data_IF_864553869391
#
_entry.id   IF_864553869391
#
_cell.length_a   1.000
_cell.length_b   1.000
_cell.length_c   1.000
_cell.angle_alpha   90.00
_cell.angle_beta   90.00
_cell.angle_gamma   90.00
#
_symmetry.space_group_name_H-M   'P 1'
#
loop_
_entity.id
_entity.type
_entity.pdbx_description
1 polymer ?
#
# COMPACT_ATOMS: atom_id res chain seq x y z
N UNK A 1 17.88 -20.25 1.53
CA UNK A 1 17.08 -19.82 0.54
C UNK A 1 16.27 -19.92 2.08
N UNK A 2 15.23 -20.90 2.31
CA UNK A 2 14.77 -21.13 3.49
C UNK A 2 15.02 -20.36 4.46
N UNK A 3 16.43 -20.48 5.31
CA UNK A 3 16.88 -19.47 6.62
C UNK A 3 16.27 -17.93 6.31
N UNK A 4 16.48 -17.75 5.49
CA UNK A 4 16.56 -16.71 5.08
C UNK A 4 15.12 -16.00 4.76
N UNK A 5 14.09 -16.67 4.61
CA UNK A 5 13.14 -16.50 4.45
C UNK A 5 12.50 -16.70 5.70
N UNK A 6 12.74 -17.21 6.50
CA UNK A 6 12.44 -18.00 7.61
C UNK A 6 12.56 -16.39 8.59
N UNK A 7 13.86 -16.43 8.67
CA UNK A 7 13.98 -15.12 9.50
C UNK A 7 13.71 -13.66 8.89
N UNK A 8 13.59 -13.27 7.92
CA UNK A 8 12.38 -12.09 6.92
C UNK A 8 11.13 -12.06 7.61
N UNK A 9 10.41 -13.29 7.30
CA UNK A 9 9.17 -13.73 7.79
C UNK A 9 8.97 -13.11 9.30
N UNK A 10 10.05 -13.35 10.28
CA UNK A 10 9.45 -13.53 12.01
C UNK A 10 10.45 -11.89 11.95
N UNK A 11 11.33 -11.64 11.70
CA UNK A 11 12.11 -10.05 12.24
C UNK A 11 12.29 -9.15 11.15
N UNK A 12 11.16 -9.30 10.32
CA UNK A 12 11.23 -8.51 9.02
C UNK A 12 11.47 -6.98 9.25
N UNK A 13 11.19 -6.03 10.29
CA UNK A 13 11.68 -4.90 10.15
C UNK A 13 13.63 -4.88 10.40
N UNK A 14 13.80 -5.55 10.91
CA UNK A 14 15.07 -6.02 11.67
C UNK A 14 16.01 -5.85 10.38
N UNK A 15 15.26 -6.56 9.50
CA UNK A 15 16.11 -7.19 8.34
C UNK A 15 16.10 -5.84 7.20
N UNK A 16 14.94 -5.50 7.14
CA UNK A 16 14.34 -4.05 6.77
C UNK A 16 15.54 -3.09 6.98
N UNK A 17 15.77 -3.11 7.84
CA UNK A 17 16.68 -1.91 8.00
C UNK A 17 18.02 -1.99 7.96
N UNK A 18 18.58 -3.14 7.78
CA UNK A 18 19.78 -3.50 6.86
C UNK A 18 19.85 -3.28 5.64
N UNK A 19 18.68 -3.37 5.01
CA UNK A 19 18.09 -3.13 3.51
C UNK A 19 18.08 -2.04 3.13
N UNK A 20 17.77 -1.60 4.00
CA UNK A 20 16.96 0.36 4.00
C UNK A 20 18.40 1.06 4.17
N UNK A 21 19.37 0.68 4.82
CA UNK A 21 21.06 1.30 4.97
C UNK A 21 21.90 1.14 3.81
N UNK A 22 21.42 -0.06 3.49
CA UNK A 22 22.38 -0.83 2.09
C UNK A 22 21.67 -0.01 1.04
N UNK A 23 20.82 -0.34 0.34
CA UNK A 23 19.91 -0.33 -0.89
C UNK A 23 19.05 1.44 -1.12
N UNK A 24 18.64 1.99 -0.26
CA UNK A 24 17.61 2.67 -0.47
C UNK A 24 17.66 4.44 0.78
N UNK A 25 18.34 5.00 -0.26
CA UNK A 25 18.97 6.34 0.73
C UNK A 25 17.75 7.63 0.72
N UNK A 26 18.21 8.36 1.44
CA UNK A 26 17.33 9.26 1.92
C UNK A 26 16.60 9.82 0.91
N UNK A 27 17.56 10.55 -0.48
CA UNK A 27 17.27 11.49 -1.75
C UNK A 27 16.20 10.41 -2.66
N UNK A 28 16.24 9.58 -2.52
CA UNK A 28 15.38 8.35 -2.86
C UNK A 28 14.01 8.27 -2.49
N UNK A 29 14.09 8.54 -1.04
CA UNK A 29 13.03 8.76 -0.51
C UNK A 29 11.90 10.16 -0.85
N UNK A 30 12.86 11.16 -0.53
CA UNK A 30 12.42 12.78 -1.51
C UNK A 30 12.14 13.14 -2.73
N UNK A 31 12.75 12.10 -3.57
CA UNK A 31 12.48 12.17 -5.31
C UNK A 31 10.92 11.40 -5.38
N UNK A 32 10.76 10.72 -4.49
CA UNK A 32 9.42 9.56 -4.77
C UNK A 32 8.37 9.85 -3.83
N UNK A 33 8.56 10.64 -2.85
CA UNK A 33 7.38 12.06 -2.13
C UNK A 33 7.28 12.87 -3.59
N UNK A 34 7.82 13.53 -4.25
CA UNK A 34 7.32 14.35 -5.65
C UNK A 34 6.84 13.54 -6.11
N UNK A 35 6.92 12.58 -7.03
CA UNK A 35 6.84 11.90 -7.90
C UNK A 35 4.96 11.42 -7.33
N UNK A 36 4.62 11.02 -6.08
CA UNK A 36 3.95 10.30 -5.63
C UNK A 36 2.60 11.88 -5.48
N UNK A 37 3.11 13.03 -5.06
CA UNK A 37 2.50 14.42 -4.51
C UNK A 37 1.88 15.09 -6.09
N UNK A 38 3.02 14.87 -7.65
CA UNK A 38 2.69 14.92 -8.55
C UNK A 38 1.43 14.32 -9.21
N UNK A 39 1.82 13.03 -9.07
CA UNK A 39 0.40 12.01 -9.37
C UNK A 39 -1.05 12.32 -8.75
N UNK A 40 -0.70 12.70 -7.19
CA UNK A 40 -1.96 12.71 -6.10
C UNK A 40 -2.24 14.06 -7.40
N UNK A 41 -1.75 15.39 -7.57
CA UNK A 41 -2.23 16.69 -8.06
C UNK A 41 -2.94 16.12 -9.02
N UNK A 42 -2.52 15.14 -10.34
CA UNK A 42 -3.17 15.02 -11.49
C UNK A 42 -4.11 13.79 -11.43
N UNK A 43 -4.44 13.38 -10.17
CA UNK A 43 -5.54 12.41 -10.22
C UNK A 43 -6.79 13.61 -9.56
N UNK A 44 -6.39 14.66 -8.64
CA UNK A 44 -7.52 15.59 -8.25
C UNK A 44 -7.93 16.53 -9.48
N UNK A 45 -7.01 16.53 -10.81
CA UNK A 45 -7.37 17.30 -11.91
C UNK A 45 -8.21 16.29 -12.73
N UNK A 46 -7.94 14.58 -12.60
CA UNK A 46 -9.21 14.15 -13.21
C UNK A 46 -10.32 13.59 -12.31
N UNK A 47 -10.02 13.56 -11.19
CA UNK A 47 -11.59 13.75 -10.34
C UNK A 47 -12.46 15.24 -10.81
N UNK A 48 -11.60 16.13 -10.86
CA UNK A 48 -12.88 17.77 -11.49
C UNK A 48 -13.53 17.37 -13.20
N UNK A 49 -12.73 16.50 -13.80
CA UNK A 49 -12.82 16.49 -15.27
C UNK A 49 -13.56 15.60 -15.39
N UNK A 50 -14.41 14.86 -14.66
CA UNK A 50 -14.64 13.65 -14.67
C UNK A 50 -16.22 13.73 -14.30
N UNK A 51 -16.72 13.28 -15.70
CA UNK A 51 -18.17 13.75 -16.01
C UNK A 51 -19.38 13.07 -15.36
N UNK A 52 -19.07 11.80 -15.21
CA UNK A 52 -19.82 10.97 -14.36
C UNK A 52 -20.43 11.21 -12.89
N UNK A 53 -19.98 11.95 -11.93
CA UNK A 53 -19.56 12.24 -10.47
C UNK A 53 -20.07 13.70 -10.80
N UNK A 54 -21.51 13.52 -9.69
CA UNK A 54 -21.61 14.48 -9.00
C UNK A 54 -20.76 15.52 -8.37
N UNK A 55 -21.30 17.23 -7.74
CA UNK A 55 -20.38 17.65 -7.44
C UNK A 55 -19.73 17.36 -6.13
N UNK A 56 -20.52 17.11 -5.46
CA UNK A 56 -20.96 16.34 -3.71
C UNK A 56 -19.98 15.42 -3.98
N UNK A 57 -19.65 14.29 -4.68
CA UNK A 57 -19.37 12.79 -5.10
C UNK A 57 -17.40 13.37 -5.05
N UNK A 58 -17.24 14.44 -5.90
CA UNK A 58 -16.34 15.11 -6.18
C UNK A 58 -15.45 15.71 -4.92
N UNK A 59 -16.22 16.71 -4.74
CA UNK A 59 -15.44 16.85 -3.14
C UNK A 59 -15.25 16.18 -2.37
N UNK A 60 -16.10 15.41 -2.06
CA UNK A 60 -15.69 13.85 -1.10
C UNK A 60 -14.10 13.03 -1.44
N UNK A 61 -14.30 12.91 -2.77
CA UNK A 61 -13.42 12.17 -3.36
C UNK A 61 -12.09 13.09 -3.14
N UNK A 62 -11.79 14.39 -3.25
CA UNK A 62 -10.72 15.35 -3.14
C UNK A 62 -10.70 15.19 -1.77
N UNK A 63 -11.19 15.17 -1.18
CA UNK A 63 -11.15 15.60 0.82
C UNK A 63 -10.36 14.13 1.10
N UNK A 64 -10.79 12.99 0.28
CA UNK A 64 -10.66 11.73 0.39
C UNK A 64 -8.83 11.70 -0.20
N UNK A 65 -8.76 11.99 -1.22
CA UNK A 65 -7.36 11.87 -1.53
C UNK A 65 -6.41 12.74 -1.24
N UNK A 66 -6.73 14.02 -0.63
CA UNK A 66 -5.66 14.89 0.04
C UNK A 66 -5.53 14.42 1.51
N UNK A 67 -6.58 13.74 2.25
CA UNK A 67 -6.03 12.78 3.47
C UNK A 67 -5.46 11.48 3.04
N UNK A 68 -4.62 10.96 1.94
CA UNK A 68 -3.71 9.98 1.65
C UNK A 68 -2.47 10.17 2.89
N UNK A 69 -2.38 8.91 3.43
CA UNK A 69 -1.53 8.65 4.50
C UNK A 69 -0.64 8.35 3.45
N UNK A 70 0.56 8.98 3.14
CA UNK A 70 1.51 8.60 2.26
C UNK A 70 3.13 7.80 2.90
N UNK A 71 3.28 6.48 2.69
CA UNK A 71 4.56 5.77 3.23
C UNK A 71 5.30 5.26 2.23
N UNK A 72 6.44 5.99 1.98
CA UNK A 72 7.61 5.57 1.49
C UNK A 72 8.94 4.95 2.01
N UNK A 73 9.54 3.94 0.92
CA UNK A 73 10.55 3.63 1.71
C UNK A 73 10.46 1.88 2.59
N UNK A 74 10.55 2.97 4.16
CA UNK A 74 10.37 2.52 5.30
C UNK A 74 10.16 3.60 6.74
N UNK A 75 9.57 2.68 7.62
CA UNK A 75 8.83 3.50 8.89
C UNK A 75 10.18 4.22 8.90
N UNK A 76 9.54 5.75 9.54
CA UNK A 76 10.24 6.51 10.69
C UNK A 76 10.71 5.84 12.00
N UNK A 77 9.26 5.34 12.80
CA UNK A 77 9.70 4.77 14.00
C UNK A 77 9.69 3.47 13.37
N UNK A 78 11.17 2.33 13.88
CA UNK A 78 11.37 1.38 13.51
C UNK A 78 10.69 0.10 14.76
N UNK A 79 10.16 -1.42 14.41
CA UNK A 79 9.97 -2.25 15.63
C UNK A 79 11.14 -1.93 16.78
N UNK A 80 10.72 -2.22 17.83
CA UNK A 80 11.52 -2.05 19.07
C UNK A 80 11.80 -3.75 19.14
N UNK A 81 12.83 -4.63 19.18
CA UNK A 81 13.37 -6.03 19.35
C UNK A 81 14.18 -5.90 20.56
N UNK A 82 14.02 -5.52 21.93
CA UNK A 82 15.20 -4.91 22.72
C UNK A 82 14.92 -6.28 23.61
N UNK A 83 13.61 -6.82 23.57
CA UNK A 83 12.58 -7.27 24.59
C UNK A 83 12.84 -8.93 23.83
N UNK A 84 13.11 -9.42 22.70
CA UNK A 84 13.05 -9.80 21.90
C UNK A 84 14.46 -11.14 22.71
N UNK A 85 14.74 -12.59 22.86
CA UNK A 85 15.67 -13.45 23.19
C UNK A 85 15.50 -13.97 21.72
N UNK A 86 16.75 -14.38 21.23
CA UNK A 86 16.78 -15.57 20.46
C UNK A 86 18.49 -16.43 20.95
N UNK A 87 18.30 -17.58 21.29
CA UNK A 87 19.38 -18.39 21.04
C UNK A 87 19.73 -19.41 21.06
N UNK A 88 21.39 -19.58 20.52
CA UNK A 88 21.90 -20.49 19.47
C UNK A 88 21.84 -22.21 20.20
N UNK A 89 21.83 -22.04 21.55
CA UNK A 89 21.64 -23.32 22.03
C UNK A 89 19.95 -23.69 22.45
N UNK A 90 19.35 -23.00 21.60
CA UNK A 90 17.95 -23.49 21.90
C UNK A 90 17.46 -24.04 20.40
N UNK A 91 16.93 -25.00 20.15
CA UNK A 91 16.33 -25.52 18.66
C UNK A 91 15.55 -24.31 18.15
N UNK A 92 15.26 -24.28 17.21
CA UNK A 92 14.55 -23.86 16.14
C UNK A 92 13.18 -23.59 16.39
N UNK A 93 12.61 -24.59 16.88
CA UNK A 93 11.26 -24.30 17.45
C UNK A 93 10.70 -23.87 18.43
N UNK A 94 11.93 -23.79 19.59
CA UNK A 94 11.88 -22.71 20.84
C UNK A 94 12.09 -21.94 20.42
N UNK A 95 13.06 -21.40 19.54
CA UNK A 95 13.25 -19.66 19.14
C UNK A 95 11.95 -19.06 18.68
N UNK A 96 11.50 -19.90 17.44
CA UNK A 96 10.43 -19.55 17.02
C UNK A 96 8.91 -19.55 17.86
N UNK A 97 8.88 -19.93 18.79
CA UNK A 97 7.96 -20.30 19.89
C UNK A 97 8.21 -18.45 20.22
N UNK A 98 9.31 -18.83 21.34
CA UNK A 98 9.86 -17.10 22.13
C UNK A 98 9.35 -16.12 20.98
N UNK A 99 9.80 -16.33 19.62
CA UNK A 99 9.53 -14.98 18.71
C UNK A 99 8.08 -15.04 19.11
N UNK A 100 7.37 -15.88 18.48
CA UNK A 100 6.08 -15.40 18.42
C UNK A 100 4.95 -15.12 19.75
N UNK A 101 5.51 -15.58 21.05
CA UNK A 101 5.13 -14.74 22.24
C UNK A 101 5.32 -13.41 22.36
N UNK A 102 6.73 -13.21 22.11
CA UNK A 102 6.99 -11.71 22.24
C UNK A 102 6.18 -10.88 21.05
N UNK A 103 5.88 -11.04 20.15
CA UNK A 103 4.99 -10.00 19.29
C UNK A 103 3.33 -10.09 19.38
N UNK A 104 2.73 -11.71 20.35
CA UNK A 104 1.58 -11.30 20.51
C UNK A 104 1.61 -10.60 21.65
N UNK A 105 2.39 -10.83 22.40
CA UNK A 105 2.80 -9.54 23.80
C UNK A 105 2.46 -8.18 23.65
N UNK A 106 3.78 -7.85 22.66
CA UNK A 106 3.75 -6.16 22.15
C UNK A 106 2.54 -6.39 21.07
N UNK A 107 2.01 -6.98 20.02
CA UNK A 107 0.64 -6.63 19.46
C UNK A 107 -0.75 -6.45 20.30
N UNK A 108 -0.78 -7.07 21.74
CA UNK A 108 -1.64 -6.86 23.12
C UNK A 108 -1.43 -5.77 23.52
N UNK A 109 -0.26 -5.38 23.87
CA UNK A 109 0.19 -3.68 24.69
C UNK A 109 -0.40 -3.07 23.83
N UNK A 110 0.47 -3.17 22.22
CA UNK A 110 -0.40 -1.90 21.45
C UNK A 110 -1.52 -1.73 20.91
N UNK A 111 -2.07 -2.89 20.89
CA UNK A 111 -3.61 -2.63 20.05
C UNK A 111 -4.75 -2.92 21.01
N UNK A 112 -4.65 -3.49 22.28
CA UNK A 112 -5.84 -3.57 22.82
C UNK A 112 -6.04 -2.57 23.67
N UNK A 113 -7.66 -2.14 23.73
CA UNK A 113 -7.78 -0.84 24.16
C UNK A 113 -7.26 0.44 23.53
N UNK A 114 -6.61 0.22 22.49
CA UNK A 114 -5.44 1.62 22.21
C UNK A 114 -6.33 1.92 20.84
N UNK A 115 -5.80 2.99 20.43
CA UNK A 115 -6.35 3.84 19.21
C UNK A 115 -5.72 3.42 18.06
N UNK A 116 -6.08 3.32 16.53
CA UNK A 116 -5.42 2.78 15.20
C UNK A 116 -3.88 3.41 15.08
N UNK A 117 -2.92 3.12 15.59
CA UNK A 117 -1.81 3.28 14.93
C UNK A 117 -1.57 3.17 13.69
N UNK A 118 -1.45 4.92 12.86
CA UNK A 118 -1.55 4.49 11.67
C UNK A 118 -0.45 4.64 11.29
N UNK A 119 1.02 5.21 12.49
CA UNK A 119 2.49 4.59 12.03
C UNK A 119 3.08 3.37 10.96
N UNK A 120 2.18 2.46 11.81
CA UNK A 120 2.34 0.89 11.59
C UNK A 120 2.15 0.31 10.57
N UNK A 121 3.35 -0.45 9.98
CA UNK A 121 3.41 -0.51 7.95
C UNK A 121 3.07 -2.17 8.06
N UNK A 122 2.41 -1.94 6.71
CA UNK A 122 1.53 -3.58 6.63
C UNK A 122 2.72 -4.13 5.79
N UNK A 123 3.57 -4.01 5.49
CA UNK A 123 4.79 -4.94 4.43
C UNK A 123 6.34 -3.97 4.93
N UNK A 124 7.15 -5.14 5.05
CA UNK A 124 8.67 -4.43 5.47
C UNK A 124 9.20 -4.25 4.37
N UNK A 125 10.12 -3.32 4.38
CA UNK A 125 10.60 -2.41 3.80
C UNK A 125 11.33 -3.18 2.64
N UNK A 126 12.05 -4.58 2.18
CA UNK A 126 12.27 -5.20 1.93
C UNK A 126 11.48 -6.04 0.42
N UNK A 127 9.94 -6.14 0.78
CA UNK A 127 8.79 -6.20 0.51
C UNK A 127 9.19 -5.89 -0.98
N UNK A 128 8.85 -7.03 -2.08
CA UNK A 128 8.58 -6.26 -3.67
C UNK A 128 7.56 -6.33 -4.03
N UNK A 129 6.42 -5.01 -3.19
CA UNK A 129 5.07 -4.70 -3.46
C UNK A 129 4.56 -3.45 -2.97
N UNK A 130 3.48 -3.66 -3.39
CA UNK A 130 2.88 -1.64 -3.00
C UNK A 130 1.36 -2.10 -2.16
N UNK A 131 0.90 -1.51 -1.63
CA UNK A 131 -0.63 -1.69 -0.98
C UNK A 131 -1.09 -0.32 -0.87
N UNK A 132 -2.51 -0.23 -1.00
CA UNK A 132 -3.59 0.85 -0.25
C UNK A 132 -4.74 0.13 0.89
N UNK A 133 -4.72 1.12 1.94
CA UNK A 133 -5.39 0.44 3.17
C UNK A 133 -6.36 1.26 3.29
N UNK A 134 -7.64 0.87 3.43
CA UNK A 134 -8.93 1.51 3.26
C UNK A 134 -9.29 2.11 4.75
N UNK A 135 -8.83 1.13 5.37
CA UNK A 135 -9.41 1.21 6.81
C UNK A 135 -8.29 2.30 7.67
N UNK A 136 -7.31 2.81 6.99
CA UNK A 136 -6.54 4.07 7.41
C UNK A 136 -6.17 4.92 6.75
N UNK A 137 -6.66 4.56 5.17
CA UNK A 137 -7.22 5.73 4.10
C UNK A 137 -5.54 6.15 3.56
N UNK A 138 -4.55 4.85 3.45
CA UNK A 138 -2.59 5.03 3.13
C UNK A 138 -2.44 4.33 2.21
N UNK A 139 -1.74 4.89 1.55
CA UNK A 139 -0.97 4.34 0.24
C UNK A 139 0.58 4.07 0.82
N UNK A 140 1.14 2.62 0.31
CA UNK A 140 2.48 2.03 1.00
C UNK A 140 3.66 1.78 -0.21
N UNK A 141 5.24 2.33 -0.19
CA UNK A 141 5.38 1.61 -1.56
C UNK A 141 6.94 1.35 -0.33
N UNK A 142 7.06 0.13 0.33
CA UNK A 142 8.62 -0.01 0.27
C UNK A 142 9.30 0.28 -0.38
N UNK A 143 11.09 -0.49 0.19
CA UNK A 143 12.16 0.13 -0.21
C UNK A 143 12.47 -0.54 -1.72
N UNK A 144 12.03 -1.95 -1.60
CA UNK A 144 12.56 -3.12 -2.34
C UNK A 144 11.17 -3.00 -3.83
N UNK A 145 10.40 -2.32 -3.79
CA UNK A 145 9.70 -2.06 -4.88
C UNK A 145 10.19 -0.51 -6.09
N UNK A 146 11.15 -0.02 -4.95
CA UNK A 146 11.59 1.05 -5.52
C UNK A 146 13.01 1.33 -5.91
N UNK A 147 13.19 0.21 -6.90
CA UNK A 147 14.36 -0.31 -7.29
C UNK A 147 14.01 -0.30 -8.65
N UNK A 148 15.13 -0.51 -9.94
CA UNK A 148 14.91 -0.88 -11.17
C UNK A 148 14.48 -2.20 -11.02
N UNK A 149 13.30 -2.51 -12.04
CA UNK A 149 13.10 -1.53 -13.28
C UNK A 149 12.14 -0.63 -12.75
N UNK A 150 11.31 -0.67 -11.52
CA UNK A 150 10.37 0.41 -11.17
C UNK A 150 10.64 1.85 -11.60
N UNK A 151 11.55 2.10 -9.99
CA UNK A 151 12.37 3.05 -9.76
C UNK A 151 13.52 2.93 -10.24
N UNK A 152 14.61 4.30 -10.45
CA UNK A 152 16.02 5.16 -10.75
C UNK A 152 16.07 5.98 -10.15
N UNK A 153 16.75 6.61 -9.19
CA UNK A 153 17.09 7.67 -8.62
C UNK A 153 17.46 8.48 -9.95
N UNK A 154 18.36 7.91 -10.89
CA UNK A 154 19.34 8.63 -11.59
C UNK A 154 18.51 8.52 -12.74
N UNK A 155 17.58 7.78 -13.42
CA UNK A 155 16.94 8.08 -14.62
C UNK A 155 15.85 9.30 -14.74
N UNK A 156 15.75 9.50 -16.18
CA UNK A 156 14.61 10.28 -16.33
C UNK A 156 13.09 10.67 -15.92
N UNK A 157 12.54 11.73 -14.70
CA UNK A 157 11.27 11.82 -14.93
C UNK A 157 10.27 10.50 -15.66
N UNK A 158 10.69 10.70 -17.24
CA UNK A 158 9.53 10.16 -17.65
C UNK A 158 9.49 8.57 -17.64
N UNK A 159 10.57 7.66 -17.72
CA UNK A 159 11.01 6.29 -17.17
C UNK A 159 10.17 6.25 -15.71
N UNK A 160 11.06 7.15 -14.88
CA UNK A 160 9.91 7.17 -13.16
C UNK A 160 8.64 7.16 -13.44
N UNK A 161 7.40 7.94 -14.20
CA UNK A 161 6.45 7.91 -14.46
C UNK A 161 5.82 6.33 -15.14
N UNK A 162 6.76 6.07 -15.95
CA UNK A 162 6.35 4.98 -16.96
C UNK A 162 6.16 3.71 -16.29
N UNK A 163 7.26 3.75 -15.12
CA UNK A 163 7.77 2.74 -14.35
C UNK A 163 6.81 2.96 -12.92
N UNK A 164 7.61 3.33 -11.69
CA UNK A 164 6.98 2.97 -10.77
C UNK A 164 5.34 4.22 -10.55
N UNK A 165 4.96 5.18 -11.49
CA UNK A 165 4.00 6.24 -11.86
C UNK A 165 2.86 5.18 -11.83
N UNK A 166 2.76 4.21 -12.89
CA UNK A 166 2.23 2.98 -12.78
C UNK A 166 1.60 2.13 -11.49
N UNK A 167 2.22 1.96 -10.72
CA UNK A 167 2.17 1.35 -9.45
C UNK A 167 1.21 2.61 -8.60
N UNK A 168 1.67 3.66 -8.75
CA UNK A 168 1.33 4.75 -7.24
C UNK A 168 -0.02 5.05 -7.91
N UNK A 169 -0.36 5.29 -9.47
CA UNK A 169 -2.06 5.30 -9.89
C UNK A 169 -2.77 3.77 -10.13
N UNK A 170 -2.10 3.11 -9.69
CA UNK A 170 -2.82 1.88 -9.49
C UNK A 170 -3.08 1.86 -7.84
N UNK A 171 -2.13 1.91 -6.61
CA UNK A 171 -2.73 1.93 -5.31
C UNK A 171 -3.41 3.32 -4.78
N UNK A 172 -3.26 4.74 -5.34
CA UNK A 172 -4.60 5.54 -5.52
C UNK A 172 -5.62 5.06 -5.82
N UNK A 173 -5.90 4.57 -6.97
CA UNK A 173 -6.98 3.99 -7.80
C UNK A 173 -8.31 3.26 -6.62
N UNK A 174 -7.02 2.59 -5.24
CA UNK A 174 -8.10 1.53 -4.55
C UNK A 174 -8.83 2.26 -3.60
N UNK A 175 -8.45 3.75 -3.63
CA UNK A 175 -9.41 4.71 -2.77
C UNK A 175 -10.56 4.88 -3.39
N UNK A 176 -10.89 4.53 -4.45
CA UNK A 176 -11.86 4.95 -5.28
C UNK A 176 -12.48 4.05 -5.96
N UNK A 177 -12.18 2.73 -5.98
CA UNK A 177 -13.21 1.57 -6.91
C UNK A 177 -14.30 1.11 -5.68
N UNK A 178 -14.51 0.28 -6.65
CA UNK A 178 -16.06 -1.02 -6.01
C UNK A 178 -15.97 -0.87 -3.92
N UNK A 179 -14.76 -0.97 -3.71
CA UNK A 179 -13.85 -1.04 -2.06
C UNK A 179 -13.77 -0.01 -1.57
N UNK A 180 -12.76 0.48 -2.07
CA UNK A 180 -12.23 1.99 -1.12
C UNK A 180 -13.34 2.84 -1.16
N UNK A 181 -14.29 3.00 -2.26
CA UNK A 181 -15.84 3.96 -2.11
C UNK A 181 -16.36 3.88 -0.90
N UNK A 182 -16.27 2.35 -0.38
CA UNK A 182 -17.02 2.19 0.89
C UNK A 182 -16.10 2.94 1.98
N UNK A 183 -15.41 3.59 2.05
CA UNK A 183 -14.50 3.68 3.27
C UNK A 183 -14.28 5.31 3.07
N UNK A 184 -14.41 6.18 4.26
CA UNK A 184 -14.16 7.51 3.93
C UNK A 184 -12.57 7.95 4.40
N UNK A 185 -12.36 9.40 4.05
CA UNK A 185 -10.87 9.93 4.46
C UNK A 185 -10.33 9.61 5.57
N UNK A 186 -10.94 8.82 6.93
CA UNK A 186 -10.48 8.41 8.32
C UNK A 186 -10.45 7.14 8.19
N UNK A 187 -10.67 6.46 7.19
CA UNK A 187 -10.64 4.80 7.24
C UNK A 187 -11.88 4.14 7.82
N UNK A 188 -13.29 5.30 8.50
CA UNK A 188 -14.33 4.83 8.38
C UNK A 188 -14.94 3.64 7.88
N UNK A 189 -15.91 2.89 7.90
CA UNK A 189 -17.13 1.95 6.43
C UNK A 189 -18.00 3.49 6.38
N UNK A 190 -18.08 4.05 5.68
CA UNK A 190 -18.94 4.70 5.04
C UNK A 190 -18.91 5.20 3.90
N UNK A 191 -20.06 4.91 2.89
CA UNK A 191 -20.65 5.13 1.90
C UNK A 191 -20.81 6.52 2.11
N UNK A 192 -19.81 7.15 0.70
CA UNK A 192 -20.12 8.63 0.59
C UNK A 192 -20.31 9.07 -1.29
N UNK A 193 -20.55 8.12 -1.59
CA UNK A 193 -20.72 8.16 -2.75
C UNK A 193 -22.49 8.46 -2.78
N UNK A 194 -23.43 8.93 -3.81
CA UNK A 194 -24.54 9.14 -4.24
C UNK A 194 -25.10 7.58 -4.55
N UNK A 195 -26.44 7.58 -4.60
CA UNK A 195 -27.11 6.19 -4.95
C UNK A 195 -26.32 5.97 -7.00
N UNK A 196 -26.90 7.46 -7.33
CA UNK A 196 -26.55 7.85 -8.87
C UNK A 196 -25.18 7.66 -9.09
N UNK A 197 -24.32 8.37 -8.59
CA UNK A 197 -22.79 8.32 -9.03
C UNK A 197 -22.60 6.54 -8.82
N UNK A 198 -22.84 5.87 -7.23
CA UNK A 198 -22.45 4.24 -7.67
C UNK A 198 -22.95 3.65 -9.14
N UNK A 199 -24.57 3.56 -9.17
CA UNK A 199 -25.03 3.46 -11.14
C UNK A 199 -23.94 3.89 -11.87
N UNK A 200 -23.51 5.29 -12.29
CA UNK A 200 -22.61 5.72 -13.31
C UNK A 200 -21.52 4.87 -13.40
N UNK A 201 -20.99 4.86 -12.35
CA UNK A 201 -19.67 4.06 -11.85
C UNK A 201 -19.80 2.57 -11.94
N UNK A 202 -20.77 1.44 -12.00
CA UNK A 202 -21.04 0.66 -12.37
C UNK A 202 -21.49 -0.23 -14.10
N UNK A 203 -22.31 1.41 -13.83
CA UNK A 203 -22.35 1.06 -15.49
C UNK A 203 -20.78 1.27 -16.92
N UNK A 204 -19.63 1.75 -16.13
CA UNK A 204 -18.69 1.75 -16.95
C UNK A 204 -17.57 0.88 -16.49
N UNK A 205 -17.56 -0.10 -15.25
CA UNK A 205 -17.08 -1.02 -15.27
C UNK A 205 -17.37 -1.91 -15.65
N UNK A 206 -18.78 -2.24 -15.77
CA UNK A 206 -19.35 -2.95 -16.45
C UNK A 206 -18.94 -3.64 -17.95
N UNK A 207 -18.31 -2.09 -18.95
CA UNK A 207 -17.65 -2.77 -20.00
C UNK A 207 -16.25 -3.57 -19.97
N UNK A 208 -15.76 -3.06 -19.13
CA UNK A 208 -14.38 -4.06 -18.88
C UNK A 208 -15.06 -5.29 -17.95
N UNK A 209 -15.98 -5.47 -17.71
CA UNK A 209 -16.06 -6.86 -17.07
C UNK A 209 -16.67 -7.75 -18.22
N UNK A 210 -17.52 -6.96 -19.28
CA UNK A 210 -18.04 -7.67 -20.35
C UNK A 210 -17.12 -8.16 -21.36
N UNK A 211 -15.82 -6.83 -21.45
CA UNK A 211 -14.84 -7.37 -22.55
C UNK A 211 -13.89 -8.50 -22.02
N UNK A 212 -13.27 -8.48 -20.88
CA UNK A 212 -12.69 -9.62 -19.94
C UNK A 212 -13.61 -10.84 -20.01
N UNK A 213 -15.00 -11.20 -20.06
CA UNK A 213 -15.73 -12.34 -19.74
C UNK A 213 -15.57 -12.64 -21.50
N UNK A 214 -15.55 -12.15 -22.36
CA UNK A 214 -15.09 -12.87 -23.97
C UNK A 214 -13.59 -13.25 -24.41
N UNK A 215 -12.92 -12.66 -23.19
CA UNK A 215 -11.57 -13.67 -23.48
C UNK A 215 -11.24 -14.79 -22.72
N UNK A 216 -10.72 -15.98 -23.80
CA UNK A 216 -10.61 -17.09 -23.72
C UNK A 216 -9.27 -17.57 -23.17
N UNK A 217 -8.76 -18.06 -22.45
CA UNK A 217 -7.65 -18.40 -22.41
C UNK A 217 -7.28 -19.82 -21.62
N UNK A 218 -6.46 -20.77 -22.63
CA UNK A 218 -6.45 -22.60 -22.11
C UNK A 218 -7.56 -23.01 -22.11
N UNK A 219 -8.91 -23.08 -22.86
CA UNK A 219 -10.18 -23.26 -23.04
C UNK A 219 -10.77 -23.19 -21.90
N UNK A 220 -10.36 -22.02 -21.25
CA UNK A 220 -11.45 -21.74 -19.97
C UNK A 220 -11.31 -19.83 -20.18
N UNK A 221 -12.72 -19.37 -20.26
CA UNK A 221 -13.02 -18.19 -20.13
C UNK A 221 -12.21 -17.08 -18.74
N UNK A 222 -12.54 -16.18 -18.94
CA UNK A 222 -11.77 -15.41 -18.28
C UNK A 222 -12.78 -14.81 -17.46
N UNK A 223 -13.00 -14.74 -15.94
CA UNK A 223 -14.24 -13.96 -14.96
C UNK A 223 -13.62 -12.54 -15.11
N UNK A 224 -14.37 -11.82 -15.71
CA UNK A 224 -13.76 -10.19 -15.60
C UNK A 224 -14.41 -9.81 -14.82
N UNK A 225 -15.35 -10.25 -13.42
CA UNK A 225 -15.34 -9.78 -11.98
C UNK A 225 -14.00 -9.45 -11.49
#
# INVERSE_FOLDING_TARGET
KRAVSTVSGVLGEAIGKIYVEKYFPESSKKRMLELVHNLQTALSQRIDEATWMSAATKAQAKDKLENFIIKIGYPDKWKDYSGLQVDDSLSLYENMANISEFFTKDEIARKVNKPVDKTEWGMTPQTINAYYNPTTNEICFPAAILQPPFFDPTADDAMNYGGIGGVIGHEMSHGFDDQGSQFDKTGNQHNWWTAADKKNFESRTKILVDHFNKIELAGKKVNGQ
#
